data_IF_713547409151
#
_entry.id   IF_713547409151
#
_cell.length_a   1.000
_cell.length_b   1.000
_cell.length_c   1.000
_cell.angle_alpha   90.00
_cell.angle_beta   90.00
_cell.angle_gamma   90.00
#
_symmetry.space_group_name_H-M   'P 1'
#
loop_
_entity.id
_entity.type
_entity.pdbx_description
1 polymer ?
#
# COMPACT_ATOMS: atom_id res chain seq x y z
N UNK A 1 -16.67 7.06 -11.58
CA UNK A 1 -16.08 7.56 -10.65
C UNK A 1 -15.35 6.40 -9.74
N UNK A 2 -14.17 5.95 -9.64
CA UNK A 2 -13.78 4.77 -9.43
C UNK A 2 -12.63 5.14 -8.22
N UNK A 3 -13.38 5.12 -6.67
CA UNK A 3 -12.35 5.12 -6.08
C UNK A 3 -11.10 3.74 -5.97
N UNK A 4 -9.94 4.49 -5.92
CA UNK A 4 -8.66 4.02 -5.86
C UNK A 4 -8.00 2.88 -4.39
N UNK A 5 -8.48 1.92 -4.19
CA UNK A 5 -7.93 0.98 -2.86
C UNK A 5 -7.28 0.61 -2.88
N UNK A 6 -6.10 1.24 -1.43
CA UNK A 6 -4.85 1.08 -1.48
C UNK A 6 -4.69 0.04 -0.34
N UNK A 7 -4.42 -1.15 0.09
CA UNK A 7 -3.50 -1.56 0.94
C UNK A 7 -2.71 -1.32 1.76
N UNK A 8 -2.65 -0.82 3.12
CA UNK A 8 -1.62 -0.77 4.00
C UNK A 8 -1.15 -1.71 5.35
N UNK A 9 -0.04 -2.40 4.45
CA UNK A 9 0.07 -3.28 5.93
C UNK A 9 0.71 -3.05 6.95
N UNK A 10 -0.17 -3.28 8.16
CA UNK A 10 0.40 -3.04 9.65
C UNK A 10 0.71 -4.12 10.57
N UNK A 11 1.69 -3.65 11.54
CA UNK A 11 2.55 -4.73 12.25
C UNK A 11 3.12 -3.81 13.62
N UNK A 12 4.32 -3.22 13.82
CA UNK A 12 4.76 -2.93 14.92
C UNK A 12 5.01 -1.56 15.10
N UNK A 13 5.00 -0.87 13.66
CA UNK A 13 5.78 0.18 13.63
C UNK A 13 3.90 1.29 13.08
N UNK A 14 3.30 1.69 13.70
CA UNK A 14 2.25 2.62 13.49
C UNK A 14 2.92 3.95 12.88
N UNK A 15 4.04 4.27 13.59
CA UNK A 15 4.37 5.94 12.89
C UNK A 15 4.87 5.86 11.85
N UNK A 16 5.58 4.56 11.17
CA UNK A 16 5.59 4.37 9.31
C UNK A 16 4.56 4.34 8.66
N UNK A 17 3.54 3.49 9.71
CA UNK A 17 2.16 3.16 8.41
C UNK A 17 1.27 4.40 8.70
N UNK A 18 1.16 5.42 9.53
CA UNK A 18 0.65 6.64 8.97
C UNK A 18 1.78 7.98 8.23
N UNK A 19 2.99 7.74 8.33
CA UNK A 19 3.72 8.44 7.50
C UNK A 19 3.57 8.02 6.07
N UNK A 20 3.52 6.64 5.99
CA UNK A 20 3.70 6.17 4.44
C UNK A 20 2.09 6.51 3.87
N UNK A 21 0.81 6.50 5.06
CA UNK A 21 -1.01 7.15 4.12
C UNK A 21 -0.09 8.13 3.85
N UNK A 22 0.11 9.53 5.00
CA UNK A 22 0.01 10.57 4.76
C UNK A 22 0.76 10.91 3.27
N UNK A 23 1.89 10.43 3.01
CA UNK A 23 2.59 9.95 1.53
C UNK A 23 1.36 10.08 0.33
N UNK A 24 1.07 9.33 0.37
CA UNK A 24 -0.31 8.22 -0.32
C UNK A 24 -1.32 9.28 -1.00
N UNK A 25 -1.53 10.38 0.19
CA UNK A 25 -2.78 10.84 0.07
C UNK A 25 -2.14 12.15 -0.62
N UNK A 26 -0.73 12.38 -0.11
CA UNK A 26 -0.23 14.01 -0.82
C UNK A 26 -0.16 13.13 -2.36
N UNK A 27 0.33 12.08 -2.42
CA UNK A 27 0.73 12.15 -3.61
C UNK A 27 -0.27 11.90 -4.94
N UNK A 28 -1.24 11.66 -4.30
CA UNK A 28 -2.67 11.59 -5.31
C UNK A 28 -3.84 12.59 -4.62
N UNK A 29 -4.24 13.43 -6.12
CA UNK A 29 -5.29 14.87 -5.58
C UNK A 29 -6.60 13.78 -5.24
N UNK A 30 -6.68 12.54 -6.45
CA UNK A 30 -7.99 11.93 -5.96
C UNK A 30 -8.10 11.34 -4.73
N UNK A 31 -9.95 10.51 -5.11
CA UNK A 31 -10.03 10.11 -3.21
C UNK A 31 -9.25 8.56 -2.86
N UNK A 32 -8.64 8.43 -2.69
CA UNK A 32 -7.51 7.17 -2.00
C UNK A 32 -8.15 6.65 -0.95
N UNK A 33 -8.86 5.58 -0.96
CA UNK A 33 -8.91 4.58 -0.07
C UNK A 33 -7.99 3.70 0.64
N UNK A 34 -7.33 4.07 1.35
CA UNK A 34 -6.58 3.14 2.03
C UNK A 34 -7.17 2.27 3.60
N UNK A 35 -6.70 0.78 3.14
CA UNK A 35 -7.32 -0.09 3.78
C UNK A 35 -6.22 -0.05 4.82
N UNK A 36 -5.95 -0.78 6.27
CA UNK A 36 -4.85 -1.33 6.86
C UNK A 36 -5.35 -2.81 7.39
N UNK A 37 -4.22 -3.57 7.15
CA UNK A 37 -4.28 -4.90 6.94
C UNK A 37 -3.08 -5.21 7.64
N UNK A 38 -3.42 -6.47 8.32
CA UNK A 38 -2.45 -7.05 9.10
C UNK A 38 -1.37 -8.15 8.67
N UNK A 39 -0.22 -7.71 8.20
CA UNK A 39 0.61 -8.33 7.70
C UNK A 39 0.58 -10.10 8.10
N UNK A 40 0.31 -10.68 9.16
CA UNK A 40 0.12 -12.51 9.37
C UNK A 40 -1.03 -12.24 8.45
N UNK A 41 -2.22 -11.73 8.35
CA UNK A 41 -3.23 -11.93 7.64
C UNK A 41 -3.35 -11.77 6.42
N UNK A 42 -2.48 -10.43 5.39
CA UNK A 42 -1.91 -10.64 4.47
C UNK A 42 -1.68 -11.72 3.98
N UNK A 43 -0.46 -12.43 4.90
CA UNK A 43 0.13 -13.97 4.21
C UNK A 43 -0.59 -15.12 4.37
N UNK A 44 -1.46 -14.96 4.66
CA UNK A 44 -2.80 -16.29 5.15
C UNK A 44 -3.96 -16.44 3.80
N UNK A 45 -4.52 -15.14 3.80
CA UNK A 45 -6.02 -14.73 3.18
C UNK A 45 -5.47 -14.01 1.63
N UNK A 46 -4.33 -13.07 1.59
CA UNK A 46 -3.94 -12.12 0.65
C UNK A 46 -4.38 -10.93 0.48
N UNK A 47 -4.17 -9.96 -0.29
CA UNK A 47 -4.97 -9.14 -0.59
C UNK A 47 -6.26 -9.54 -0.82
N UNK A 48 -7.18 -8.01 -0.38
CA UNK A 48 -8.31 -8.18 -0.71
C UNK A 48 -8.26 -7.63 -1.83
N UNK A 49 -10.06 -8.51 -3.20
CA UNK A 49 -9.89 -8.64 -4.60
C UNK A 49 -9.75 -7.09 -4.81
N UNK A 50 -10.25 -5.79 -3.96
CA UNK A 50 -10.53 -4.73 -4.61
C UNK A 50 -9.23 -3.85 -4.20
N UNK A 51 -8.46 -4.35 -3.87
CA UNK A 51 -7.33 -3.49 -3.71
C UNK A 51 -6.35 -3.35 -5.33
N UNK A 52 -6.11 -2.24 -5.21
CA UNK A 52 -5.53 -1.56 -6.54
C UNK A 52 -3.61 -1.60 -6.59
N UNK A 53 -3.31 -1.60 -5.06
CA UNK A 53 -2.21 -1.37 -4.78
C UNK A 53 -2.00 -2.02 -3.24
N UNK A 54 -0.78 -3.12 -2.52
CA UNK A 54 -0.21 -3.09 -1.56
C UNK A 54 1.06 -2.52 -1.16
N UNK A 55 1.01 -1.86 -0.56
CA UNK A 55 1.92 -1.49 0.60
C UNK A 55 2.30 -2.18 1.59
N UNK A 56 3.62 -2.87 1.90
CA UNK A 56 4.26 -3.06 2.91
C UNK A 56 5.55 -2.33 3.38
N UNK A 57 5.56 -1.78 4.99
CA UNK A 57 6.26 -1.57 5.51
C UNK A 57 7.58 -2.72 5.90
N UNK A 58 7.00 -4.00 5.80
CA UNK A 58 7.51 -5.23 6.88
C UNK A 58 8.38 -5.70 5.33
N UNK A 59 9.12 -6.97 5.38
CA UNK A 59 9.88 -8.07 4.58
C UNK A 59 8.69 -8.77 4.49
N UNK A 60 7.78 -8.98 3.78
CA UNK A 60 6.81 -9.90 3.31
C UNK A 60 7.43 -11.06 2.29
N UNK A 61 6.32 -12.18 2.60
CA UNK A 61 6.36 -13.19 1.64
C UNK A 61 5.48 -12.83 0.53
N UNK A 62 5.32 -12.74 -0.26
CA UNK A 62 4.35 -12.58 -1.35
C UNK A 62 3.71 -13.81 -1.90
N UNK A 63 2.30 -13.45 -2.09
CA UNK A 63 1.31 -14.81 -2.14
C UNK A 63 1.57 -14.65 -3.89
N UNK A 64 1.38 -16.36 -4.50
CA UNK A 64 1.84 -16.42 -5.83
C UNK A 64 1.16 -15.60 -7.00
N UNK A 65 0.20 -15.33 -6.51
CA UNK A 65 -1.07 -14.12 -7.20
C UNK A 65 -0.84 -12.56 -6.01
N UNK A 66 -0.28 -11.94 -6.40
CA UNK A 66 -1.01 -10.80 -5.72
C UNK A 66 -0.59 -9.32 -6.69
N UNK A 67 -1.63 -8.15 -6.28
CA UNK A 67 -1.18 -6.87 -7.13
C UNK A 67 -0.42 -6.62 -6.79
N UNK A 68 0.11 -5.40 -7.17
CA UNK A 68 1.54 -4.25 -7.43
C UNK A 68 1.75 -4.15 -5.86
N UNK A 69 2.36 -4.78 -5.17
CA UNK A 69 2.96 -4.06 -3.97
C UNK A 69 4.38 -3.63 -4.05
N UNK A 70 4.50 -2.44 -3.05
CA UNK A 70 5.27 -1.91 -2.94
C UNK A 70 6.32 -1.95 -1.40
N UNK A 71 7.36 -2.32 -1.33
CA UNK A 71 7.89 -2.14 -0.17
C UNK A 71 8.45 -1.39 0.28
N UNK A 72 8.10 -0.76 1.72
CA UNK A 72 8.48 0.88 2.29
C UNK A 72 9.07 0.81 3.37
N UNK A 73 10.04 0.21 3.71
CA UNK A 73 11.04 0.16 5.00
C UNK A 73 11.43 1.51 6.12
N UNK A 74 10.86 2.31 4.95
CA UNK A 74 10.77 3.80 5.64
C UNK A 74 9.84 4.75 4.98
N UNK A 75 9.92 6.44 4.99
CA UNK A 75 9.14 6.48 3.76
C UNK A 75 9.24 6.48 2.79
N UNK A 76 8.06 6.66 1.69
CA UNK A 76 8.13 6.17 0.41
C UNK A 76 9.03 7.17 -0.25
N UNK A 77 10.16 6.49 -0.84
CA UNK A 77 11.18 6.93 -1.50
C UNK A 77 10.63 7.78 -3.26
N UNK A 78 11.32 8.82 -3.49
CA UNK A 78 10.36 9.00 -5.19
C UNK A 78 10.20 8.49 -5.93
N UNK A 79 11.25 7.57 -6.33
CA UNK A 79 10.78 6.34 -6.93
C UNK A 79 9.53 5.67 -7.08
N UNK A 80 9.60 5.07 -5.84
CA UNK A 80 8.23 4.17 -5.16
C UNK A 80 7.10 5.42 -5.70
N UNK A 81 6.97 6.92 -4.70
CA UNK A 81 5.95 7.80 -5.14
C UNK A 81 5.72 8.05 -6.61
N UNK A 82 6.32 7.86 -7.63
CA UNK A 82 5.95 8.04 -9.20
C UNK A 82 5.66 6.99 -9.39
N UNK A 83 6.26 5.23 -9.21
CA UNK A 83 5.59 4.22 -9.68
C UNK A 83 3.74 4.21 -8.65
N UNK A 84 3.70 4.71 -7.51
CA UNK A 84 2.31 4.89 -6.66
C UNK A 84 1.11 5.76 -8.02
N UNK A 85 1.88 6.92 -8.27
CA UNK A 85 0.82 7.51 -8.77
C UNK A 85 0.69 7.45 -10.05
N UNK A 86 1.45 6.60 -10.80
CA UNK A 86 1.51 6.22 -12.05
C UNK A 86 0.22 5.05 -12.13
N UNK A 87 0.36 3.97 -11.43
CA UNK A 87 -0.50 2.79 -10.87
C UNK A 87 -1.93 3.66 -10.75
N UNK A 88 -2.22 4.23 -9.79
CA UNK A 88 -3.51 5.48 -9.51
C UNK A 88 -3.77 6.41 -10.35
N UNK A 89 -3.04 6.61 -11.18
CA UNK A 89 -3.52 7.43 -12.23
C UNK A 89 -3.96 6.58 -13.26
N UNK A 90 -3.78 5.23 -13.71
CA UNK A 90 -3.84 4.71 -15.14
C UNK A 90 -5.78 4.38 -14.94
#
# INVERSE_FOLDING_TARGET
MHEKQVVLLTGDNPSLEQEIEQQLRELTLLPLNVKYLAVPIFQKEGAPKDSTLVISPYAIVLPLFSPPLIHAEQSLSEHQQQHICKILET
#
